data_IF_715058405799
#
_entry.id   IF_715058405799
#
_cell.length_a   1.000
_cell.length_b   1.000
_cell.length_c   1.000
_cell.angle_alpha   90.00
_cell.angle_beta   90.00
_cell.angle_gamma   90.00
#
_symmetry.space_group_name_H-M   'P 1'
#
loop_
_entity.id
_entity.type
_entity.pdbx_description
1 polymer ?
#
# COMPACT_ATOMS: atom_id res chain seq x y z
N UNK A 1 -10.46 -2.98 3.29
CA UNK A 1 -10.19 -3.60 2.48
C UNK A 1 -11.04 -3.26 1.62
N UNK A 2 -10.30 -3.71 0.37
CA UNK A 2 -11.03 -3.35 -1.32
C UNK A 2 -11.95 -4.66 -1.61
N UNK A 3 -13.41 -3.76 -1.78
CA UNK A 3 -14.20 -4.67 -2.24
C UNK A 3 -14.17 -5.18 -3.62
N UNK A 4 -14.54 -6.75 -3.45
CA UNK A 4 -14.54 -7.12 -5.19
C UNK A 4 -15.71 -6.34 -5.85
N UNK A 5 -14.89 -6.48 -7.70
CA UNK A 5 -15.07 -5.66 -8.21
C UNK A 5 -15.06 -3.78 -8.02
N UNK A 6 -14.73 -3.49 -7.33
CA UNK A 6 -14.11 -1.86 -7.42
C UNK A 6 -13.49 -1.77 -8.42
N UNK A 7 -13.21 -0.20 -9.18
CA UNK A 7 -12.19 -0.14 -9.86
C UNK A 7 -10.49 0.47 -9.30
N UNK A 8 -9.50 -0.36 -9.82
CA UNK A 8 -8.45 0.07 -9.16
C UNK A 8 -7.85 0.70 -10.41
N UNK A 9 -7.16 1.80 -9.91
CA UNK A 9 -6.20 2.67 -10.23
C UNK A 9 -4.29 2.38 -10.22
N UNK A 10 -3.53 2.10 -11.04
CA UNK A 10 -2.36 2.18 -11.18
C UNK A 10 -1.89 3.03 -11.96
N UNK A 11 -0.38 2.87 -11.72
CA UNK A 11 0.52 3.08 -13.17
C UNK A 11 0.60 2.05 -13.97
N UNK A 12 1.33 2.23 -15.20
CA UNK A 12 1.65 1.12 -15.92
C UNK A 12 2.44 -0.16 -15.84
N UNK A 13 2.86 -0.50 -14.82
CA UNK A 13 3.56 -1.42 -14.08
C UNK A 13 2.98 -2.81 -14.27
N UNK A 14 4.11 -3.02 -15.22
CA UNK A 14 3.27 -5.05 -15.53
C UNK A 14 3.38 -5.85 -14.16
N UNK A 15 4.02 -5.70 -13.20
CA UNK A 15 3.19 -6.67 -11.83
C UNK A 15 1.91 -6.40 -11.72
N UNK A 16 0.92 -5.56 -11.76
CA UNK A 16 -0.39 -4.99 -11.80
C UNK A 16 -1.21 -5.57 -12.53
N UNK A 17 -1.33 -6.72 -13.85
CA UNK A 17 -1.72 -6.74 -14.66
C UNK A 17 -2.41 -8.52 -14.40
N UNK A 18 -1.63 -8.76 -13.40
CA UNK A 18 -2.80 -9.86 -12.76
C UNK A 18 -4.56 -9.17 -11.86
N UNK A 19 -4.44 -7.88 -12.04
CA UNK A 19 -5.84 -7.42 -11.08
C UNK A 19 -7.09 -7.50 -11.44
N UNK A 20 -6.81 -7.53 -12.96
CA UNK A 20 -7.81 -8.03 -13.61
C UNK A 20 -8.20 -9.59 -13.65
N UNK A 21 -7.40 -10.43 -13.59
CA UNK A 21 -7.50 -11.63 -13.23
C UNK A 21 -8.28 -12.46 -11.68
N UNK A 22 -7.84 -11.32 -10.89
CA UNK A 22 -8.27 -11.18 -9.26
C UNK A 22 -10.01 -10.89 -9.30
N UNK A 23 -10.55 -10.17 -10.62
CA UNK A 23 -11.91 -10.00 -10.90
C UNK A 23 -11.87 -7.66 -10.54
N UNK A 24 -10.69 -7.17 -10.31
CA UNK A 24 -11.28 -6.12 -10.07
C UNK A 24 -11.10 -5.70 -11.37
N UNK A 25 -11.49 -4.14 -11.32
CA UNK A 25 -11.86 -3.33 -12.94
C UNK A 25 -10.34 -2.67 -12.43
N UNK A 26 -9.41 -2.89 -13.40
CA UNK A 26 -7.96 -2.17 -13.58
C UNK A 26 -7.89 -1.20 -14.57
N UNK A 27 -7.42 -0.13 -14.19
CA UNK A 27 -7.42 1.42 -14.57
C UNK A 27 -6.02 1.62 -14.53
N UNK A 28 -5.65 2.45 -15.64
CA UNK A 28 -4.10 2.83 -15.66
C UNK A 28 -4.15 4.29 -16.03
N UNK A 29 -2.83 5.00 -14.63
CA UNK A 29 -2.76 6.39 -15.12
C UNK A 29 -1.20 6.68 -15.66
N UNK A 30 -0.58 6.88 -16.48
CA UNK A 30 0.42 7.63 -17.27
C UNK A 30 0.84 8.77 -16.31
N UNK A 31 1.91 8.52 -15.85
CA UNK A 31 2.92 9.18 -14.99
C UNK A 31 3.66 10.38 -16.35
N UNK A 32 3.88 9.76 -17.47
CA UNK A 32 4.51 10.72 -18.42
C UNK A 32 3.95 11.88 -18.78
N UNK A 33 2.56 12.13 -18.69
CA UNK A 33 1.70 13.20 -19.63
C UNK A 33 1.13 14.14 -18.24
N UNK A 34 0.64 13.45 -16.69
CA UNK A 34 0.04 14.25 -16.09
C UNK A 34 0.14 13.28 -14.57
N UNK A 35 0.47 14.59 -13.51
CA UNK A 35 0.69 14.46 -12.06
C UNK A 35 -0.82 13.91 -11.41
N UNK A 36 -2.00 14.32 -12.25
CA UNK A 36 -3.14 14.22 -11.82
C UNK A 36 -4.09 13.59 -13.04
N UNK A 37 -4.57 12.74 -13.61
CA UNK A 37 -4.97 12.17 -14.51
C UNK A 37 -6.28 13.53 -14.79
N UNK A 38 -6.08 14.00 -15.50
CA UNK A 38 -7.03 15.15 -16.13
C UNK A 38 -8.32 14.81 -16.25
N UNK A 39 -8.52 13.82 -16.86
CA UNK A 39 -10.06 13.15 -17.42
C UNK A 39 -10.98 12.84 -16.26
N UNK A 40 -10.14 11.91 -15.21
CA UNK A 40 -10.81 10.92 -13.88
C UNK A 40 -10.37 11.67 -12.60
N UNK A 41 -9.72 12.57 -12.77
CA UNK A 41 -8.79 13.36 -11.53
C UNK A 41 -8.31 12.76 -10.49
N UNK A 42 -7.68 11.62 -10.78
CA UNK A 42 -7.36 10.11 -9.64
C UNK A 42 -5.91 11.02 -9.40
N UNK A 43 -5.39 10.60 -8.16
CA UNK A 43 -4.28 10.82 -7.82
C UNK A 43 -3.09 9.46 -7.25
N UNK A 44 -2.35 9.36 -7.28
CA UNK A 44 -1.46 8.01 -6.84
C UNK A 44 -0.23 8.56 -5.58
N UNK A 45 -0.68 9.92 -5.51
CA UNK A 45 0.16 10.73 -4.40
C UNK A 45 -0.34 9.68 -3.07
N UNK A 46 -1.21 9.38 -2.32
CA UNK A 46 -1.24 8.73 -1.37
C UNK A 46 -0.37 7.01 -1.00
N UNK A 47 -0.32 5.96 -2.43
CA UNK A 47 0.43 5.35 -2.48
C UNK A 47 2.04 5.68 -2.71
N UNK A 48 2.03 6.35 -3.50
CA UNK A 48 3.55 7.14 -3.90
C UNK A 48 4.25 7.98 -2.19
N UNK A 49 3.41 8.52 -1.48
CA UNK A 49 3.75 8.77 -0.27
C UNK A 49 3.99 7.62 0.74
N UNK A 50 2.85 6.78 1.00
CA UNK A 50 3.24 5.19 1.55
C UNK A 50 4.10 4.34 0.88
N UNK A 51 5.05 4.31 -0.51
CA UNK A 51 6.01 3.70 -0.78
C UNK A 51 7.08 4.40 -0.23
N UNK A 52 7.65 5.61 -0.60
CA UNK A 52 8.64 6.19 0.16
C UNK A 52 8.82 6.01 1.27
N UNK A 53 7.75 6.27 2.63
CA UNK A 53 7.56 6.15 3.79
C UNK A 53 8.04 4.54 3.83
N UNK A 54 7.60 3.35 3.19
CA UNK A 54 7.88 1.98 3.99
C UNK A 54 9.44 2.05 3.47
N UNK A 55 9.90 2.28 2.47
CA UNK A 55 11.64 2.68 1.88
C UNK A 55 12.59 3.45 2.89
N UNK A 56 12.31 4.71 3.19
CA UNK A 56 12.45 5.08 4.86
C UNK A 56 12.58 4.33 5.77
N UNK A 57 11.89 3.30 6.10
CA UNK A 57 11.76 2.56 7.16
C UNK A 57 12.50 1.45 7.27
N UNK A 58 12.54 0.90 5.79
CA UNK A 58 13.59 0.03 5.66
C UNK A 58 15.15 0.56 5.59
N UNK A 59 15.48 1.73 5.21
CA UNK A 59 16.51 2.21 5.30
C UNK A 59 16.60 2.92 6.68
N UNK A 60 16.09 2.91 7.53
CA UNK A 60 16.22 3.48 8.63
C UNK A 60 16.62 2.33 9.68
N UNK A 61 16.21 0.87 9.26
CA UNK A 61 16.54 -0.45 9.79
C UNK A 61 17.90 -0.97 8.95
N UNK A 62 18.56 -0.35 8.33
CA UNK A 62 19.91 -0.85 7.62
C UNK A 62 19.68 -2.14 6.95
N UNK A 63 18.27 -2.09 6.37
CA UNK A 63 17.98 -3.71 5.40
C UNK A 63 17.07 -4.32 6.23
N UNK A 64 16.50 -5.13 5.69
CA UNK A 64 15.85 -6.42 6.12
C UNK A 64 16.32 -7.23 5.45
N UNK A 65 16.05 -8.65 6.13
CA UNK A 65 16.71 -9.98 6.09
C UNK A 65 15.54 -10.59 5.09
N UNK A 66 15.87 -11.51 4.12
CA UNK A 66 14.85 -12.11 2.83
C UNK A 66 13.76 -12.69 3.50
N UNK A 67 14.16 -13.78 4.80
CA UNK A 67 13.53 -14.15 5.64
C UNK A 67 12.37 -13.57 6.53
N UNK A 68 12.36 -12.28 6.66
CA UNK A 68 12.11 -11.43 7.66
C UNK A 68 11.12 -10.55 7.04
N UNK A 69 11.05 -10.53 6.02
CA UNK A 69 10.34 -9.29 5.23
C UNK A 69 8.89 -9.32 5.22
N UNK A 70 7.90 -10.41 5.29
CA UNK A 70 6.81 -10.66 5.46
C UNK A 70 6.39 -10.17 7.03
N UNK A 71 7.81 -10.45 7.81
CA UNK A 71 7.21 -10.38 9.39
C UNK A 71 7.08 -8.62 9.34
N UNK A 72 8.31 -8.29 9.16
CA UNK A 72 8.33 -6.71 8.70
C UNK A 72 7.43 -6.03 8.07
N UNK A 73 7.05 -6.37 6.92
CA UNK A 73 5.12 -5.57 6.10
C UNK A 73 4.26 -5.98 7.42
N UNK A 74 3.90 -6.74 8.02
CA UNK A 74 2.90 -7.32 8.70
C UNK A 74 2.94 -5.89 9.79
N UNK A 75 4.06 -5.96 9.90
CA UNK A 75 4.53 -5.19 11.68
C UNK A 75 4.09 -3.65 10.88
N UNK A 76 4.61 -3.43 10.18
CA UNK A 76 4.68 -2.19 9.37
C UNK A 76 3.10 -1.45 9.04
N UNK A 77 2.51 -2.36 8.28
CA UNK A 77 1.56 -2.06 7.83
C UNK A 77 0.68 -1.85 9.02
N UNK A 78 0.64 -2.72 10.03
CA UNK A 78 -0.06 -2.73 11.54
C UNK A 78 0.22 -1.35 12.03
N UNK A 79 1.30 -0.52 12.19
CA UNK A 79 1.61 0.52 12.63
C UNK A 79 1.01 1.95 11.73
N UNK A 80 1.06 1.51 10.52
CA UNK A 80 0.88 2.48 9.52
C UNK A 80 -1.04 2.63 9.96
N UNK A 81 -1.61 1.92 9.95
CA UNK A 81 -2.70 1.65 10.20
C UNK A 81 -3.55 1.87 11.21
N UNK A 82 -2.48 1.50 12.29
CA UNK A 82 -3.23 2.21 14.13
C UNK A 82 -2.33 3.41 14.65
N UNK A 83 -1.54 3.87 13.19
CA UNK A 83 -0.65 4.93 14.09
C UNK A 83 -0.98 6.19 14.85
N UNK A 84 -2.49 6.64 14.80
CA UNK A 84 -3.08 7.33 15.55
C UNK A 84 -4.01 6.46 16.70
N UNK A 85 -4.07 5.22 17.36
CA UNK A 85 -4.32 4.95 18.53
C UNK A 85 -3.52 3.60 18.69
N UNK A 86 -2.17 3.85 18.09
CA UNK A 86 -1.32 2.54 18.53
C UNK A 86 -1.61 1.61 19.77
N UNK A 87 -1.25 2.22 20.68
CA UNK A 87 -1.34 1.95 22.54
C UNK A 87 -2.78 1.15 22.62
N UNK A 88 -3.93 1.51 22.21
CA UNK A 88 -5.21 0.90 22.69
C UNK A 88 -5.30 -0.45 21.53
N UNK A 89 -4.60 -0.40 20.27
CA UNK A 89 -4.72 -1.09 19.08
C UNK A 89 -4.46 -2.24 19.26
N UNK A 90 -2.59 -2.13 20.23
CA UNK A 90 -1.85 -2.74 20.90
C UNK A 90 -2.58 -3.97 21.77
N UNK A 91 -3.19 -3.36 22.61
CA UNK A 91 -4.38 -3.51 24.00
C UNK A 91 -5.37 -4.82 23.20
N UNK A 92 -6.01 -4.17 22.45
CA UNK A 92 -6.89 -5.37 21.95
C UNK A 92 -6.49 -6.08 21.43
N UNK A 93 -5.15 -6.33 20.37
CA UNK A 93 -4.10 -7.23 19.43
C UNK A 93 -3.87 -8.54 20.78
N UNK A 94 -3.29 -7.84 21.74
CA UNK A 94 -2.88 -8.42 22.82
C UNK A 94 -3.60 -9.31 23.76
N UNK A 95 -4.99 -8.87 24.03
CA UNK A 95 -5.76 -9.23 25.11
C UNK A 95 -7.00 -10.29 24.35
N UNK A 96 -6.57 -10.75 23.28
CA UNK A 96 -7.52 -11.84 22.14
C UNK A 96 -6.52 -12.35 21.49
N UNK A 97 -6.38 -13.65 21.59
CA UNK A 97 -7.37 -14.72 22.40
C UNK A 97 -7.42 -14.74 23.70
#
# INVERSE_FOLDING_TARGET
MVYPGSIIYTDEHKSYGSLTLEGFVHRTVCHKHNFVDKLTQVHTQAIDCFNNELEYEIKRRKGVKNNLRENFLNEYIWFFNHRNDTFNSLLRLIKVN
#
